data_IF_043214911890
#
_entry.id   IF_043214911890
#
_cell.length_a   1.000
_cell.length_b   1.000
_cell.length_c   1.000
_cell.angle_alpha   90.00
_cell.angle_beta   90.00
_cell.angle_gamma   90.00
#
_symmetry.space_group_name_H-M   'P 1'
#
loop_
_entity.id
_entity.type
_entity.pdbx_description
1 polymer ?
#
# COMPACT_ATOMS: atom_id res chain seq x y z
N UNK A 1 17.12 20.05 2.67
CA UNK A 1 15.93 19.07 3.50
C UNK A 1 14.35 19.28 2.87
N UNK A 2 13.74 20.41 2.95
CA UNK A 2 12.40 20.61 2.56
C UNK A 2 11.54 19.76 1.44
N UNK A 3 12.43 20.29 0.38
CA UNK A 3 12.42 19.90 -0.91
C UNK A 3 12.21 17.92 -0.99
N UNK A 4 12.93 17.91 -0.54
CA UNK A 4 13.52 16.42 -0.33
C UNK A 4 12.17 15.64 0.53
N UNK A 5 12.01 15.82 1.23
CA UNK A 5 10.49 15.76 1.84
C UNK A 5 9.24 15.99 0.92
N UNK A 6 9.17 16.91 0.76
CA UNK A 6 8.28 16.98 -0.74
C UNK A 6 8.08 16.14 -1.44
N UNK A 7 9.53 16.07 -2.16
CA UNK A 7 9.42 15.08 -3.12
C UNK A 7 9.13 13.36 -2.64
N UNK A 8 9.65 12.69 -1.69
CA UNK A 8 9.29 11.70 -0.79
C UNK A 8 7.55 11.85 -0.71
N UNK A 9 6.83 12.97 -0.37
CA UNK A 9 5.38 12.78 0.18
C UNK A 9 4.56 12.64 -1.25
N UNK A 10 5.47 13.12 -2.35
CA UNK A 10 4.60 13.66 -4.03
C UNK A 10 4.78 11.43 -4.07
N UNK A 11 5.95 10.66 -3.99
CA UNK A 11 6.08 9.93 -4.25
C UNK A 11 5.05 8.69 -3.34
N UNK A 12 5.16 8.79 -2.69
CA UNK A 12 4.03 8.01 -1.78
C UNK A 12 2.54 8.43 -2.04
N UNK A 13 2.27 9.42 -2.55
CA UNK A 13 1.08 9.32 -2.70
C UNK A 13 0.69 9.14 -4.40
N UNK A 14 1.58 9.75 -5.42
CA UNK A 14 1.61 8.27 -5.99
C UNK A 14 1.52 7.06 -6.45
N UNK A 15 2.22 6.27 -5.09
CA UNK A 15 2.46 4.66 -4.82
C UNK A 15 0.99 4.34 -4.48
N UNK A 16 0.43 5.02 -3.53
CA UNK A 16 -0.76 5.17 -2.66
C UNK A 16 -2.33 4.89 -3.92
N UNK A 17 -2.05 6.31 -4.54
CA UNK A 17 -3.32 6.28 -5.78
C UNK A 17 -3.16 4.90 -6.62
N UNK A 18 -1.61 4.84 -7.26
CA UNK A 18 -1.56 3.36 -7.57
C UNK A 18 -2.40 2.28 -7.27
N UNK A 19 -1.89 2.18 -6.01
CA UNK A 19 -2.18 1.06 -4.71
C UNK A 19 -3.90 1.09 -4.90
N UNK A 20 -4.61 2.26 -4.39
CA UNK A 20 -5.74 2.71 -5.04
C UNK A 20 -6.82 2.01 -5.96
N UNK A 21 -6.11 2.39 -7.03
CA UNK A 21 -6.63 2.14 -8.54
C UNK A 21 -6.72 0.68 -8.65
N UNK A 22 -5.05 0.13 -8.66
CA UNK A 22 -6.08 -1.62 -8.63
C UNK A 22 -6.55 -2.35 -7.75
N UNK A 23 -6.90 -1.85 -6.47
CA UNK A 23 -7.76 -1.94 -5.60
C UNK A 23 -9.11 -1.99 -6.10
N UNK A 24 -10.01 -1.15 -6.80
CA UNK A 24 -10.49 -0.53 -7.18
C UNK A 24 -10.80 -1.41 -8.07
N UNK A 25 -10.06 -1.59 -9.00
CA UNK A 25 -10.23 -1.98 -10.50
C UNK A 25 -10.55 -4.12 -10.34
N UNK A 26 -9.74 -4.46 -9.06
CA UNK A 26 -9.49 -5.88 -8.39
C UNK A 26 -10.61 -5.94 -7.52
N UNK A 27 -11.54 -5.18 -7.07
CA UNK A 27 -12.38 -5.20 -5.78
C UNK A 27 -13.85 -5.53 -6.83
N UNK A 28 -14.25 -6.55 -6.60
CA UNK A 28 -15.62 -6.96 -7.37
C UNK A 28 -16.77 -6.11 -6.83
N UNK A 29 -17.29 -5.84 -5.52
CA UNK A 29 -17.66 -5.32 -4.73
C UNK A 29 -17.74 -3.82 -5.32
N UNK A 30 -16.66 -2.94 -5.21
CA UNK A 30 -16.59 -1.70 -5.82
C UNK A 30 -16.94 -1.78 -7.35
N UNK A 31 -16.63 -2.98 -8.03
CA UNK A 31 -16.57 -2.69 -9.19
C UNK A 31 -18.56 -2.73 -9.92
N UNK A 32 -19.36 -3.79 -8.81
CA UNK A 32 -20.62 -3.76 -8.49
C UNK A 32 -21.31 -2.41 -8.34
N UNK A 33 -20.90 -1.79 -7.41
CA UNK A 33 -21.32 -0.80 -7.20
C UNK A 33 -21.30 0.64 -7.86
N UNK A 34 -19.69 0.58 -8.70
CA UNK A 34 -19.68 1.25 -9.47
C UNK A 34 -20.44 1.12 -11.11
N UNK A 35 -20.94 0.00 -11.08
CA UNK A 35 -22.03 -0.56 -12.59
C UNK A 35 -23.35 0.30 -12.50
N UNK A 36 -23.80 0.34 -10.46
CA UNK A 36 -25.07 0.76 -10.20
C UNK A 36 -25.05 1.74 -10.28
N UNK A 37 -24.07 2.56 -9.84
CA UNK A 37 -23.90 3.90 -9.63
C UNK A 37 -24.26 4.65 -11.13
N UNK A 38 -23.75 4.07 -12.13
CA UNK A 38 -23.75 4.34 -13.58
C UNK A 38 -25.11 4.24 -14.28
N UNK A 39 -26.18 4.09 -13.56
CA UNK A 39 -27.42 3.92 -13.80
C UNK A 39 -27.73 5.39 -14.07
N UNK A 40 -28.84 5.65 -15.23
CA UNK A 40 -29.48 6.58 -15.88
C UNK A 40 -30.44 7.01 -14.22
N UNK A 41 -30.08 8.61 -14.40
CA UNK A 41 -30.89 9.30 -13.09
C UNK A 41 -32.65 9.40 -13.06
N UNK A 42 -32.92 8.54 -14.32
CA UNK A 42 -34.58 8.50 -14.68
C UNK A 42 -34.86 7.68 -13.94
N UNK A 43 -34.07 6.41 -13.87
CA UNK A 43 -34.17 4.91 -12.53
C UNK A 43 -33.75 4.64 -11.18
N UNK A 44 -33.13 6.10 -10.97
CA UNK A 44 -32.82 6.10 -9.61
C UNK A 44 -33.49 6.90 -8.63
N UNK A 45 -34.48 6.71 -8.42
CA UNK A 45 -35.60 7.81 -7.72
C UNK A 45 -35.13 7.46 -5.73
N UNK A 46 -34.41 6.38 -6.02
CA UNK A 46 -34.32 5.73 -4.17
C UNK A 46 -33.13 6.55 -3.45
N UNK A 47 -32.32 7.05 -4.55
CA UNK A 47 -31.05 7.95 -3.81
C UNK A 47 -30.65 9.18 -4.10
N UNK A 48 -29.82 10.30 -3.41
CA UNK A 48 -29.71 11.51 -3.24
C UNK A 48 -28.31 11.45 -4.52
N UNK A 49 -28.63 12.37 -5.92
CA UNK A 49 -27.83 12.63 -6.82
C UNK A 49 -26.19 13.24 -5.85
N UNK A 50 -26.43 14.00 -5.03
CA UNK A 50 -25.64 14.27 -3.80
C UNK A 50 -24.30 13.29 -3.54
N UNK A 51 -25.00 12.29 -3.20
CA UNK A 51 -24.57 10.97 -2.48
C UNK A 51 -23.92 10.17 -3.05
N UNK A 52 -24.04 10.30 -4.42
CA UNK A 52 -23.97 9.38 -5.60
C UNK A 52 -22.41 9.78 -6.24
N UNK A 53 -22.42 11.52 -5.87
CA UNK A 53 -21.65 12.29 -6.84
C UNK A 53 -20.37 12.01 -5.54
N UNK A 54 -20.45 12.28 -4.51
CA UNK A 54 -19.84 12.02 -3.10
C UNK A 54 -19.01 10.81 -3.56
N UNK A 55 -19.58 9.51 -3.01
CA UNK A 55 -19.12 8.24 -3.46
C UNK A 55 -18.08 8.35 -4.83
N UNK A 56 -18.78 8.34 -6.44
CA UNK A 56 -17.44 8.68 -6.93
C UNK A 56 -16.67 9.42 -7.29
N UNK A 57 -16.72 10.33 -5.86
CA UNK A 57 -15.12 11.01 -6.11
C UNK A 57 -14.06 10.16 -5.08
N UNK A 58 -15.10 9.52 -3.82
CA UNK A 58 -14.16 8.96 -3.11
C UNK A 58 -13.39 7.51 -3.72
N UNK A 59 -14.47 6.82 -4.65
CA UNK A 59 -14.08 6.04 -5.28
C UNK A 59 -13.14 6.43 -6.08
N UNK A 60 -13.12 7.48 -6.76
CA UNK A 60 -11.89 7.96 -7.84
C UNK A 60 -10.63 8.50 -6.77
N UNK A 61 -10.63 8.33 -5.60
CA UNK A 61 -8.70 8.41 -4.92
C UNK A 61 -8.89 10.45 -4.56
N UNK A 62 -9.81 11.11 -4.52
CA UNK A 62 -9.83 12.43 -4.30
C UNK A 62 -9.65 12.70 -3.15
N UNK A 63 -10.00 11.35 -2.20
CA UNK A 63 -10.00 11.40 -0.66
C UNK A 63 -8.22 11.19 -0.38
N UNK A 64 -7.15 10.80 -0.97
CA UNK A 64 -5.79 10.70 -0.50
C UNK A 64 -5.01 11.94 -0.48
N UNK A 65 -4.80 12.99 -1.34
CA UNK A 65 -4.55 14.12 -1.62
C UNK A 65 -4.51 15.00 -0.83
N UNK A 66 -6.14 15.29 0.25
CA UNK A 66 -5.81 15.95 1.03
C UNK A 66 -5.37 15.37 2.22
N UNK A 67 -5.34 14.11 2.56
CA UNK A 67 -4.91 13.56 3.56
C UNK A 67 -3.35 13.55 3.78
N UNK A 68 -2.72 13.56 3.16
CA UNK A 68 -1.18 13.78 2.93
C UNK A 68 -0.30 14.65 2.54
N UNK A 69 -1.38 15.58 1.76
CA UNK A 69 -0.20 16.79 1.52
C UNK A 69 -1.34 18.14 1.93
N UNK A 70 -2.16 17.94 2.81
CA UNK A 70 -2.77 19.31 3.14
C UNK A 70 -3.42 19.64 2.21
N UNK A 71 -3.85 20.66 2.93
CA UNK A 71 -5.97 21.65 1.94
C UNK A 71 -5.54 22.39 0.81
N UNK A 72 -4.39 22.56 0.69
CA UNK A 72 -4.17 23.97 -0.60
C UNK A 72 -3.58 22.98 -1.58
N UNK A 73 -3.48 21.23 -1.57
CA UNK A 73 -3.07 20.46 -2.78
C UNK A 73 -4.12 20.33 -4.05
N UNK A 74 -5.46 20.43 -3.24
CA UNK A 74 -7.17 20.30 -3.16
C UNK A 74 -7.74 20.77 -4.76
N UNK A 75 -7.22 21.75 -5.16
CA UNK A 75 -7.85 22.41 -6.35
C UNK A 75 -7.52 21.68 -8.10
N UNK A 76 -6.67 21.23 -8.34
CA UNK A 76 -5.70 20.54 -9.35
C UNK A 76 -5.72 19.36 -9.86
N UNK A 77 -5.99 18.62 -8.76
CA UNK A 77 -5.38 17.11 -9.12
C UNK A 77 -6.58 16.01 -8.95
N UNK A 78 -7.44 16.42 -8.23
CA UNK A 78 -8.74 15.86 -7.92
C UNK A 78 -9.86 15.54 -9.25
N UNK A 79 -10.01 16.81 -10.04
CA UNK A 79 -10.80 16.54 -10.67
C UNK A 79 -10.31 15.89 -12.28
N UNK A 80 -8.96 15.05 -12.36
CA UNK A 80 -8.45 14.36 -13.44
C UNK A 80 -8.52 13.11 -13.78
N UNK A 81 -8.46 13.00 -12.09
CA UNK A 81 -8.41 11.70 -11.76
C UNK A 81 -9.83 11.05 -12.11
N UNK A 82 -10.68 11.52 -10.80
CA UNK A 82 -12.40 11.20 -10.79
C UNK A 82 -12.88 11.01 -12.24
N UNK A 83 -12.63 11.62 -13.36
CA UNK A 83 -13.43 11.59 -14.59
C UNK A 83 -12.67 10.24 -15.38
N UNK A 84 -11.77 10.25 -15.45
CA UNK A 84 -10.91 8.88 -16.17
C UNK A 84 -11.12 7.31 -15.80
N UNK A 85 -11.31 7.15 -14.58
CA UNK A 85 -11.49 5.56 -13.86
C UNK A 85 -13.55 5.79 -14.10
N UNK A 86 -14.24 6.72 -13.77
CA UNK A 86 -15.78 6.81 -13.85
C UNK A 86 -16.00 6.24 -15.43
N UNK A 87 -15.32 7.06 -16.29
CA UNK A 87 -15.59 6.96 -17.69
C UNK A 87 -14.91 5.67 -18.42
N UNK A 88 -14.18 5.14 -17.93
CA UNK A 88 -13.55 3.87 -18.54
C UNK A 88 -14.40 2.97 -18.35
N UNK A 89 -14.86 2.89 -17.23
CA UNK A 89 -16.08 1.80 -16.40
C UNK A 89 -17.29 2.00 -17.42
N UNK A 90 -17.89 3.12 -17.64
CA UNK A 90 -19.04 3.86 -18.02
C UNK A 90 -19.46 3.23 -19.43
N UNK A 91 -17.99 3.20 -20.46
CA UNK A 91 -17.90 3.24 -21.80
C UNK A 91 -18.06 1.49 -21.82
N UNK A 92 -17.88 0.85 -20.83
CA UNK A 92 -18.71 -1.01 -21.26
C UNK A 92 -20.11 -0.70 -21.65
N UNK A 93 -20.13 -1.27 -23.07
CA UNK A 93 -21.70 -0.93 -23.91
C UNK A 93 -22.56 -2.84 -23.28
N UNK A 94 -23.56 -2.48 -22.50
CA UNK A 94 -24.17 -3.39 -21.68
C UNK A 94 -23.98 -3.39 -20.53
N UNK A 95 -24.54 -2.36 -19.44
CA UNK A 95 -25.04 -2.28 -18.38
C UNK A 95 -26.91 -3.28 -18.44
N UNK A 96 -26.79 -4.13 -17.62
CA UNK A 96 -28.18 -4.83 -17.46
C UNK A 96 -29.10 -3.57 -16.91
N UNK A 97 -30.42 -3.53 -16.93
CA UNK A 97 -31.37 -2.53 -15.80
C UNK A 97 -31.30 -3.35 -14.59
N UNK A 98 -30.28 -2.72 -13.66
CA UNK A 98 -30.23 -2.87 -12.67
C UNK A 98 -30.76 -2.23 -11.01
N UNK A 99 -31.70 -2.62 -10.66
CA UNK A 99 -32.07 -1.85 -9.06
C UNK A 99 -31.03 -0.73 -8.67
N UNK A 100 -31.85 0.62 -8.82
CA UNK A 100 -30.60 1.48 -7.89
C UNK A 100 -30.47 0.83 -6.26
N UNK A 101 -28.93 1.71 -6.20
CA UNK A 101 -28.48 1.60 -4.73
C UNK A 101 -29.19 2.58 -4.04
N UNK A 102 -30.07 1.84 -2.80
CA UNK A 102 -30.91 2.98 -1.45
C UNK A 102 -29.58 3.56 -0.86
N UNK A 103 -29.94 4.95 -0.08
CA UNK A 103 -29.13 5.73 0.31
C UNK A 103 -28.24 5.03 1.68
N UNK A 104 -29.26 3.81 2.38
CA UNK A 104 -28.56 3.15 3.29
C UNK A 104 -27.36 2.36 2.65
N UNK A 105 -27.44 1.42 1.35
CA UNK A 105 -26.61 0.86 1.08
C UNK A 105 -25.33 1.79 0.20
N UNK A 106 -25.78 3.00 0.09
CA UNK A 106 -25.01 4.13 -0.51
C UNK A 106 -23.59 4.51 1.02
N UNK A 107 -24.62 4.28 1.79
CA UNK A 107 -23.47 4.98 3.45
C UNK A 107 -22.96 3.69 3.77
N UNK A 108 -23.19 2.16 3.76
CA UNK A 108 -22.57 1.31 4.08
C UNK A 108 -21.41 0.74 3.03
N UNK A 109 -21.65 1.11 1.66
CA UNK A 109 -20.50 1.24 0.78
C UNK A 109 -19.34 2.59 0.69
N UNK A 110 -19.98 3.43 1.16
CA UNK A 110 -19.10 4.36 1.91
C UNK A 110 -18.00 4.58 2.66
N UNK A 111 -18.53 3.76 3.80
CA UNK A 111 -18.13 2.81 4.94
C UNK A 111 -16.39 1.64 5.10
N UNK A 112 -17.36 0.98 3.61
CA UNK A 112 -16.52 -0.30 3.46
C UNK A 112 -15.33 0.69 2.16
N UNK A 113 -15.23 1.38 1.29
CA UNK A 113 -14.32 2.48 0.94
C UNK A 113 -13.29 2.97 1.31
N UNK A 114 -13.81 3.29 2.61
CA UNK A 114 -13.15 4.15 3.53
C UNK A 114 -12.30 3.23 4.61
N UNK A 115 -12.74 1.67 4.48
CA UNK A 115 -11.88 1.29 5.48
C UNK A 115 -10.81 0.36 4.61
N UNK A 116 -11.26 0.15 3.40
CA UNK A 116 -10.40 -0.21 2.21
C UNK A 116 -8.96 0.81 2.01
N UNK A 117 -9.49 2.25 2.14
CA UNK A 117 -8.58 2.87 1.81
C UNK A 117 -7.44 3.10 3.36
N UNK A 118 -8.16 3.00 4.46
CA UNK A 118 -7.16 3.13 5.42
C UNK A 118 -6.31 2.05 5.46
N UNK A 119 -6.95 0.32 5.12
CA UNK A 119 -5.72 -0.50 5.16
C UNK A 119 -4.99 -0.35 4.26
N UNK A 120 -5.31 0.21 3.19
CA UNK A 120 -3.99 0.23 2.01
C UNK A 120 -2.78 1.30 2.54
N UNK A 121 -3.22 2.54 3.24
CA UNK A 121 -2.46 3.27 3.94
C UNK A 121 -1.74 2.89 4.61
N UNK A 122 -2.28 1.88 5.52
CA UNK A 122 -1.59 1.79 6.91
C UNK A 122 -0.60 0.20 6.71
N UNK A 123 -1.18 -1.06 5.42
CA UNK A 123 -0.49 -1.53 5.17
C UNK A 123 1.04 -1.36 3.98
N UNK A 124 0.91 -0.29 3.56
CA UNK A 124 1.79 0.91 2.53
C UNK A 124 3.27 1.31 3.23
N UNK A 125 2.43 2.43 4.55
CA UNK A 125 3.53 2.26 5.47
C UNK A 125 4.21 1.44 6.07
N UNK A 126 3.42 0.68 6.77
CA UNK A 126 4.27 -0.37 7.46
C UNK A 126 5.13 -1.31 6.06
N UNK A 127 4.88 -1.24 4.90
CA UNK A 127 5.70 -2.33 4.03
C UNK A 127 7.21 -1.55 3.86
N UNK A 128 6.52 0.22 3.96
CA UNK A 128 8.18 0.96 3.27
C UNK A 128 8.79 1.34 4.80
N UNK A 129 8.15 1.64 6.21
CA UNK A 129 8.87 1.04 7.42
C UNK A 129 10.08 -0.22 7.50
N UNK A 130 9.12 -1.28 7.01
CA UNK A 130 9.85 -2.79 7.26
C UNK A 130 10.77 -2.89 6.46
N UNK A 131 11.15 -2.31 5.00
CA UNK A 131 12.05 -2.62 4.14
C UNK A 131 12.82 -1.21 5.02
N UNK A 132 12.78 -0.21 5.51
CA UNK A 132 13.92 0.74 5.84
C UNK A 132 14.24 -0.02 6.83
N UNK A 133 13.81 -0.47 7.85
CA UNK A 133 14.41 -1.26 8.59
C UNK A 133 14.94 -2.54 8.31
N UNK A 134 15.01 -3.20 7.59
CA UNK A 134 15.39 -4.07 7.19
C UNK A 134 16.78 -4.47 6.41
N UNK A 135 16.92 -2.89 5.84
CA UNK A 135 17.90 -2.41 5.01
C UNK A 135 19.06 -1.70 6.17
N UNK A 136 18.35 -1.15 7.14
CA UNK A 136 19.77 -1.10 8.59
C UNK A 136 19.91 -1.49 9.03
N UNK A 137 18.99 -2.93 9.41
CA UNK A 137 19.62 -3.66 10.40
C UNK A 137 20.85 -4.75 9.33
N UNK A 138 20.78 -4.78 8.17
CA UNK A 138 21.53 -5.31 7.33
C UNK A 138 22.84 -4.92 7.23
N UNK A 139 22.92 -3.57 6.96
CA UNK A 139 23.82 -2.51 7.96
C UNK A 139 24.89 -2.79 8.94
N UNK A 140 23.91 -3.15 10.02
CA UNK A 140 24.40 -2.90 11.20
C UNK A 140 24.80 -4.76 11.27
N UNK A 141 24.09 -5.67 10.48
CA UNK A 141 24.33 -7.09 10.95
C UNK A 141 25.97 -7.50 10.31
N UNK A 142 26.44 -6.41 9.05
CA UNK A 142 27.61 -6.58 8.44
C UNK A 142 28.34 -5.90 9.53
N UNK A 143 28.38 -4.65 10.59
CA UNK A 143 29.40 -4.45 11.32
C UNK A 143 29.61 -5.52 12.18
N UNK A 144 28.44 -6.19 13.01
CA UNK A 144 28.39 -7.02 14.48
C UNK A 144 29.29 -8.30 13.10
N UNK A 145 28.95 -8.80 12.69
CA UNK A 145 29.82 -10.06 11.65
C UNK A 145 31.18 -10.04 11.62
N UNK A 146 31.81 -8.38 10.80
CA UNK A 146 33.09 -7.92 10.88
C UNK A 146 33.93 -8.00 12.65
N UNK A 147 33.05 -7.34 13.84
CA UNK A 147 33.43 -7.19 14.86
C UNK A 147 33.41 -8.37 15.78
N UNK A 148 32.55 -9.61 15.42
CA UNK A 148 32.53 -11.04 15.80
C UNK A 148 34.04 -11.39 14.99
N UNK A 149 34.02 -11.46 13.73
CA UNK A 149 35.69 -12.10 13.39
C UNK A 149 36.59 -11.98 13.97
N UNK A 150 36.18 -10.59 14.09
CA UNK A 150 37.50 -9.90 15.15
C UNK A 150 38.08 -10.18 16.21
N UNK A 151 36.88 -10.54 17.08
CA UNK A 151 36.73 -11.40 18.39
C UNK A 151 37.47 -12.56 17.87
N UNK A 152 37.09 -13.25 17.08
CA UNK A 152 37.79 -14.49 16.96
C UNK A 152 39.01 -14.58 16.96
N UNK A 153 39.82 -13.48 16.23
CA UNK A 153 41.26 -13.36 15.86
C UNK A 153 41.72 -13.37 17.62
N UNK A 154 41.23 -12.20 18.47
CA UNK A 154 41.90 -12.48 19.68
C UNK A 154 41.73 -13.41 20.92
N UNK A 155 41.18 -14.32 20.60
CA UNK A 155 41.07 -15.30 21.64
C UNK A 155 40.36 -14.76 23.11
N UNK A 156 39.99 -13.78 23.16
CA UNK A 156 39.06 -13.60 24.10
C UNK A 156 37.78 -13.71 24.09
N UNK A 157 37.68 -14.66 25.18
CA UNK A 157 36.40 -15.51 25.57
C UNK A 157 35.25 -14.44 25.94
N UNK A 158 35.52 -13.74 26.58
CA UNK A 158 34.72 -12.33 26.27
C UNK A 158 33.91 -11.70 25.73
N UNK A 159 35.02 -11.50 24.97
CA UNK A 159 34.81 -10.24 23.46
C UNK A 159 34.20 -11.58 22.51
N UNK A 160 34.29 -12.65 22.15
CA UNK A 160 33.54 -13.24 21.73
C UNK A 160 32.42 -13.67 22.04
N UNK A 161 31.72 -13.69 23.43
CA UNK A 161 31.00 -13.93 24.21
C UNK A 161 29.76 -12.46 23.67
N UNK A 162 30.32 -11.20 24.02
CA UNK A 162 29.70 -10.20 23.35
C UNK A 162 29.00 -10.15 22.25
N UNK A 163 29.93 -10.78 21.33
CA UNK A 163 30.14 -10.00 19.46
C UNK A 163 29.00 -10.98 19.21
N UNK A 164 29.59 -12.50 19.42
CA UNK A 164 28.10 -13.77 19.05
C UNK A 164 26.62 -13.32 19.58
N UNK A 165 26.86 -12.95 20.59
CA UNK A 165 25.19 -12.42 21.29
C UNK A 165 24.65 -11.14 20.18
N UNK A 166 25.74 -10.25 20.15
CA UNK A 166 24.68 -9.09 19.22
C UNK A 166 24.75 -9.31 17.93
N UNK A 167 25.76 -10.50 17.29
CA UNK A 167 25.34 -10.68 16.12
C UNK A 167 24.15 -11.46 15.71
N UNK A 168 23.70 -12.35 16.81
CA UNK A 168 22.88 -13.45 16.82
C UNK A 168 21.10 -12.51 17.10
N UNK A 169 21.57 -11.57 17.96
CA UNK A 169 20.34 -10.50 18.26
C UNK A 169 19.93 -9.69 16.58
N UNK A 170 21.08 -9.47 15.92
CA UNK A 170 20.83 -8.42 14.72
C UNK A 170 20.07 -9.47 13.52
N UNK A 171 20.77 -10.72 13.36
CA UNK A 171 19.68 -12.09 12.67
C UNK A 171 18.74 -12.00 13.03
N UNK A 172 18.09 -12.17 14.49
CA UNK A 172 16.50 -12.42 14.87
C UNK A 172 15.77 -11.02 14.55
N UNK A 173 16.52 -10.05 14.24
CA UNK A 173 16.31 -8.63 14.51
C UNK A 173 15.79 -8.88 12.11
N UNK A 174 16.67 -8.96 11.71
CA UNK A 174 16.95 -8.85 10.18
C UNK A 174 15.43 -9.82 9.93
N UNK A 175 15.64 -11.14 10.34
CA UNK A 175 14.60 -12.32 10.26
C UNK A 175 12.89 -11.43 10.33
N UNK A 176 13.31 -11.04 11.96
CA UNK A 176 11.47 -10.18 11.87
C UNK A 176 10.97 -9.06 11.00
N UNK A 177 12.29 -8.16 10.74
CA UNK A 177 11.64 -7.21 9.31
C UNK A 177 11.60 -7.87 8.31
N UNK A 178 11.84 -8.75 7.79
CA UNK A 178 12.14 -9.56 6.81
C UNK A 178 10.62 -10.15 6.65
N UNK A 179 10.38 -10.77 7.89
CA UNK A 179 9.08 -11.46 7.88
C UNK A 179 7.66 -9.78 7.75
N UNK A 180 7.98 -9.32 8.73
CA UNK A 180 7.00 -8.19 8.21
C UNK A 180 6.55 -7.48 7.19
N UNK A 181 7.94 -7.57 6.13
CA UNK A 181 8.30 -6.74 4.95
C UNK A 181 7.22 -7.79 4.31
N UNK A 182 7.21 -9.19 4.70
CA UNK A 182 6.34 -9.99 3.51
C UNK A 182 5.04 -9.81 3.86
N UNK A 183 4.79 -10.07 4.93
CA UNK A 183 3.64 -10.00 5.67
C UNK A 183 2.84 -8.48 4.85
N UNK A 184 3.10 -7.53 4.71
CA UNK A 184 2.74 -6.54 4.04
C UNK A 184 2.78 -6.37 2.68
N UNK A 185 3.76 -7.15 2.23
CA UNK A 185 3.89 -6.92 0.59
C UNK A 185 2.81 -7.81 -0.03
N UNK A 186 2.62 -9.04 0.88
CA UNK A 186 1.22 -9.65 0.40
C UNK A 186 0.20 -9.27 0.38
N UNK A 187 0.11 -8.33 1.71
CA UNK A 187 -1.39 -7.88 2.07
C UNK A 187 -2.07 -6.58 0.30
N UNK A 188 -0.45 -5.67 0.54
CA UNK A 188 -0.77 -5.17 -0.71
C UNK A 188 -1.27 -5.99 -1.99
N UNK A 189 -0.21 -6.75 -2.07
CA UNK A 189 -0.78 -7.95 -3.44
C UNK A 189 -2.34 -8.48 -3.50
N UNK A 190 -2.82 -8.41 -2.59
CA UNK A 190 -4.37 -9.13 -2.26
C UNK A 190 -5.17 -7.88 -2.26
N UNK A 191 -4.59 -6.89 -2.02
CA UNK A 191 -5.70 -5.72 -2.05
C UNK A 191 -5.75 -5.17 -3.79
N UNK A 192 -4.51 -4.83 -4.01
CA UNK A 192 -4.11 -3.98 -5.30
C UNK A 192 -3.65 -4.92 -6.56
N UNK A 193 -3.27 -6.08 -6.27
CA UNK A 193 -2.95 -6.86 -7.42
C UNK A 193 -1.00 -7.04 -7.40
N UNK A 194 -0.78 -7.84 -7.72
CA UNK A 194 0.55 -8.31 -8.06
C UNK A 194 1.11 -7.13 -8.86
N UNK A 195 0.67 -7.21 -9.95
CA UNK A 195 1.26 -5.86 -10.94
C UNK A 195 1.33 -4.36 -10.73
N UNK A 196 0.57 -4.32 -9.52
CA UNK A 196 0.56 -2.42 -9.18
C UNK A 196 1.90 -2.66 -7.75
N UNK A 197 2.12 -3.96 -6.52
CA UNK A 197 2.73 -3.82 -5.77
C UNK A 197 4.32 -3.90 -6.33
N UNK A 198 4.27 -4.65 -7.61
CA UNK A 198 5.60 -4.76 -8.34
C UNK A 198 6.04 -3.49 -8.85
N UNK A 199 5.67 -2.48 -9.28
CA UNK A 199 5.48 -1.51 -9.87
C UNK A 199 5.96 -0.03 -8.75
N UNK A 200 5.88 -0.07 -7.32
CA UNK A 200 5.72 1.04 -6.14
C UNK A 200 7.28 1.51 -6.54
N UNK A 201 7.20 2.46 -6.12
CA UNK A 201 8.55 3.71 -5.78
C UNK A 201 9.63 3.14 -4.89
N UNK A 202 9.04 1.87 -4.26
CA UNK A 202 9.90 1.65 -3.05
C UNK A 202 11.10 0.32 -3.58
N UNK A 203 12.03 0.17 -2.61
CA UNK A 203 12.97 -0.95 -2.56
C UNK A 203 12.44 -2.16 -2.68
N UNK A 204 12.55 -2.55 -4.42
CA UNK A 204 12.18 -4.04 -4.19
C UNK A 204 13.37 -5.15 -4.10
N UNK A 205 12.74 -5.60 -2.81
CA UNK A 205 13.17 -7.33 -2.13
C UNK A 205 12.51 -8.35 -2.37
N UNK A 206 13.52 -9.04 -2.97
CA UNK A 206 13.57 -10.56 -3.33
C UNK A 206 13.51 -11.23 -2.51
N UNK A 207 12.53 -11.59 -1.95
CA UNK A 207 11.95 -12.52 -0.46
C UNK A 207 12.47 -14.11 -1.08
N UNK A 208 11.94 -14.48 -2.00
CA UNK A 208 12.31 -15.74 -2.42
C UNK A 208 14.16 -16.12 -2.70
N UNK A 209 14.39 -15.54 -3.27
CA UNK A 209 16.26 -15.75 -3.25
C UNK A 209 16.78 -15.36 -1.74
N UNK A 210 16.18 -14.70 -0.61
CA UNK A 210 16.67 -14.72 0.71
C UNK A 210 16.47 -16.10 1.31
N UNK A 211 15.23 -16.79 1.14
CA UNK A 211 14.96 -18.16 1.54
C UNK A 211 16.07 -19.43 1.14
N UNK A 212 16.33 -19.31 -0.26
CA UNK A 212 17.48 -19.87 -0.61
C UNK A 212 19.11 -20.16 -0.52
N UNK A 213 19.21 -18.84 0.25
CA UNK A 213 20.49 -18.27 1.06
C UNK A 213 20.60 -19.17 1.97
N UNK A 214 19.71 -19.33 2.83
CA UNK A 214 19.56 -19.70 4.25
C UNK A 214 19.85 -21.03 4.10
N UNK A 215 18.69 -22.31 3.17
CA UNK A 215 18.75 -23.40 2.71
C UNK A 215 20.18 -24.13 2.45
N UNK A 216 20.84 -23.32 1.80
CA UNK A 216 22.76 -23.79 1.56
C UNK A 216 23.63 -23.52 2.75
N UNK A 217 23.18 -23.28 3.15
CA UNK A 217 24.70 -22.88 4.95
C UNK A 217 24.32 -24.28 5.63
N UNK A 218 23.68 -25.41 5.67
CA UNK A 218 23.18 -26.26 6.64
C UNK A 218 24.11 -27.22 6.06
#
# INVERSE_FOLDING_TARGET
MQELIKRQKEKDLEDIENLWKGTVENNQVIGFALKKLATPESQRRIHSSLMAKTLNAVIAGASFAPMMMGSDYLVQSSAFAAGRLAQNLINRKNIPQEIPLTDTELIELAGLIENLQDKIIDAYYNYKSSLTQLKETRAKLLLYNKNYSKALETEDLLEITISSSLYDDMMLEEFRYMQNAKKYHLELQRLAGKKVVDNLNLYQYNFDAALVKGAEKK
#
